data_IF_560148799941
#
_entry.id   IF_560148799941
#
_cell.length_a   1.000
_cell.length_b   1.000
_cell.length_c   1.000
_cell.angle_alpha   90.00
_cell.angle_beta   90.00
_cell.angle_gamma   90.00
#
_symmetry.space_group_name_H-M   'P 1'
#
loop_
_entity.id
_entity.type
_entity.pdbx_description
1 polymer ?
#
# COMPACT_ATOMS: atom_id res chain seq x y z
N UNK A 1 41.40 -30.81 -26.84
CA UNK A 1 40.20 -31.73 -26.02
C UNK A 1 40.53 -32.75 -28.11
N UNK A 2 41.41 -32.29 -29.26
CA UNK A 2 41.34 -33.06 -30.04
C UNK A 2 42.04 -34.08 -30.24
N UNK A 3 42.82 -34.53 -29.07
CA UNK A 3 43.76 -36.05 -28.80
C UNK A 3 43.22 -37.05 -28.64
N UNK A 4 41.97 -37.08 -27.77
CA UNK A 4 41.00 -38.37 -27.62
C UNK A 4 40.05 -38.47 -28.88
N UNK A 5 39.75 -37.65 -29.31
CA UNK A 5 38.24 -38.38 -30.62
C UNK A 5 39.43 -39.12 -31.49
N UNK A 6 40.81 -38.80 -32.10
CA UNK A 6 41.64 -39.55 -33.02
C UNK A 6 41.78 -40.86 -32.51
N UNK A 7 41.88 -41.08 -31.49
CA UNK A 7 41.90 -42.44 -30.57
C UNK A 7 41.40 -43.68 -30.62
N UNK A 8 39.67 -42.76 -31.03
CA UNK A 8 38.51 -43.62 -31.11
C UNK A 8 37.70 -44.25 -32.12
N UNK A 9 38.10 -43.28 -33.17
CA UNK A 9 37.84 -43.97 -34.85
C UNK A 9 38.65 -44.79 -35.23
N UNK A 10 39.95 -44.78 -34.38
CA UNK A 10 40.73 -45.81 -34.91
C UNK A 10 40.37 -47.45 -34.51
N UNK A 11 40.05 -47.45 -33.02
CA UNK A 11 39.95 -48.70 -32.49
C UNK A 11 38.39 -48.90 -33.78
N UNK A 12 37.27 -48.32 -33.63
CA UNK A 12 36.09 -48.57 -34.67
C UNK A 12 36.27 -49.19 -36.42
N UNK A 13 37.58 -48.69 -36.99
CA UNK A 13 37.84 -49.10 -38.21
C UNK A 13 38.55 -50.31 -38.21
N UNK A 14 38.95 -51.10 -36.50
CA UNK A 14 39.30 -52.36 -36.69
C UNK A 14 38.47 -53.33 -36.37
N UNK A 15 37.57 -52.67 -35.58
CA UNK A 15 36.43 -53.88 -35.45
C UNK A 15 35.45 -54.02 -36.53
N UNK A 16 35.29 -53.25 -37.78
CA UNK A 16 33.99 -53.65 -38.43
C UNK A 16 35.32 -54.36 -39.82
N UNK A 17 36.44 -54.29 -39.66
CA UNK A 17 37.41 -55.56 -40.62
C UNK A 17 37.06 -57.09 -40.04
N UNK A 18 36.83 -56.63 -39.09
CA UNK A 18 37.83 -58.13 -38.30
C UNK A 18 35.79 -58.87 -38.45
N UNK A 19 34.12 -58.26 -38.24
CA UNK A 19 33.08 -58.64 -38.61
C UNK A 19 32.82 -59.30 -40.10
N UNK A 20 33.47 -58.32 -40.98
CA UNK A 20 33.50 -58.85 -42.27
C UNK A 20 33.75 -60.32 -42.65
N UNK A 21 34.66 -60.70 -42.21
CA UNK A 21 36.16 -61.64 -42.44
C UNK A 21 35.17 -62.99 -42.08
N UNK A 22 34.24 -62.76 -40.79
CA UNK A 22 33.63 -64.01 -39.93
C UNK A 22 31.86 -64.27 -40.57
N UNK A 23 31.82 -63.53 -41.45
CA UNK A 23 30.23 -63.44 -42.33
C UNK A 23 30.39 -64.41 -43.83
N UNK A 24 31.81 -63.72 -44.02
CA UNK A 24 32.06 -64.86 -45.33
C UNK A 24 32.53 -66.73 -45.29
N UNK A 25 32.36 -67.11 -44.35
CA UNK A 25 32.70 -68.34 -44.07
C UNK A 25 31.56 -68.99 -43.92
N UNK A 26 30.22 -68.66 -43.26
CA UNK A 26 29.13 -69.43 -42.93
C UNK A 26 27.94 -69.26 -43.73
N UNK A 27 27.69 -68.74 -45.11
CA UNK A 27 26.44 -68.95 -45.78
C UNK A 27 27.05 -70.87 -46.37
N UNK A 28 25.91 -71.96 -45.95
CA UNK A 28 25.29 -72.07 -46.55
C UNK A 28 24.07 -73.21 -46.40
N UNK A 29 23.64 -72.85 -45.34
CA UNK A 29 22.46 -74.08 -44.82
C UNK A 29 21.28 -74.06 -44.31
N UNK A 30 20.75 -72.80 -43.84
CA UNK A 30 20.22 -72.71 -42.93
C UNK A 30 18.68 -71.35 -43.19
N UNK A 31 18.97 -71.10 -44.36
CA UNK A 31 17.48 -69.69 -45.17
C UNK A 31 16.29 -70.63 -45.26
N UNK A 32 15.79 -72.16 -44.70
CA UNK A 32 14.37 -72.33 -44.69
C UNK A 32 13.96 -72.05 -43.15
N UNK A 33 13.81 -72.42 -42.48
CA UNK A 33 13.85 -72.34 -40.84
C UNK A 33 13.78 -70.39 -40.52
N UNK A 34 14.79 -69.87 -40.82
CA UNK A 34 14.71 -68.18 -40.22
C UNK A 34 13.39 -67.72 -41.12
N UNK A 35 12.21 -67.93 -42.34
CA UNK A 35 11.39 -67.38 -42.71
C UNK A 35 10.32 -68.00 -42.37
N UNK A 36 10.02 -69.02 -41.38
CA UNK A 36 8.65 -68.85 -40.54
C UNK A 36 8.45 -68.21 -39.06
N UNK A 37 10.01 -67.75 -38.44
CA UNK A 37 9.58 -67.36 -37.27
C UNK A 37 10.03 -66.02 -37.41
N UNK A 38 10.31 -65.11 -38.65
CA UNK A 38 10.16 -63.69 -39.26
C UNK A 38 8.34 -63.34 -39.42
N UNK A 39 7.81 -64.38 -39.68
CA UNK A 39 6.24 -63.79 -40.24
C UNK A 39 5.29 -63.49 -38.51
N UNK A 40 5.43 -64.77 -37.32
CA UNK A 40 5.40 -64.83 -36.28
C UNK A 40 5.63 -62.88 -35.35
N UNK A 41 6.75 -62.79 -35.05
CA UNK A 41 7.62 -61.67 -34.76
C UNK A 41 7.11 -60.36 -35.28
N UNK A 42 7.08 -60.32 -36.46
CA UNK A 42 6.64 -59.00 -37.24
C UNK A 42 5.39 -58.92 -36.76
N UNK A 43 4.41 -59.47 -37.16
CA UNK A 43 2.52 -59.64 -36.67
C UNK A 43 2.71 -59.48 -34.75
N UNK A 44 3.66 -59.87 -34.23
CA UNK A 44 3.71 -59.57 -32.61
C UNK A 44 4.01 -58.15 -32.50
N UNK A 45 4.71 -57.75 -33.09
CA UNK A 45 5.67 -56.49 -33.31
C UNK A 45 4.55 -55.32 -33.51
N UNK A 46 4.12 -55.26 -34.52
CA UNK A 46 2.50 -54.90 -34.77
C UNK A 46 1.50 -54.65 -33.90
N UNK A 47 1.34 -55.79 -33.70
CA UNK A 47 0.05 -55.87 -32.34
C UNK A 47 0.59 -54.91 -31.31
N UNK A 48 1.89 -55.11 -30.63
CA UNK A 48 2.18 -54.53 -29.23
C UNK A 48 1.87 -53.07 -29.79
N UNK A 49 2.65 -52.74 -30.95
CA UNK A 49 2.36 -51.07 -31.29
C UNK A 49 1.38 -50.89 -31.09
N UNK A 50 -0.40 -51.46 -32.09
CA UNK A 50 -1.37 -50.83 -32.05
C UNK A 50 -1.73 -51.05 -30.68
N UNK A 51 -1.44 -52.34 -29.75
CA UNK A 51 -2.25 -51.90 -28.09
C UNK A 51 -1.56 -50.93 -27.71
N UNK A 52 -0.39 -50.64 -27.66
CA UNK A 52 0.28 -49.22 -27.19
C UNK A 52 -0.02 -47.96 -27.59
N UNK A 53 -0.48 -48.20 -28.60
CA UNK A 53 -1.33 -46.58 -29.41
C UNK A 53 -2.61 -46.69 -28.97
N UNK A 54 -3.77 -47.90 -28.39
CA UNK A 54 -5.05 -47.71 -28.14
C UNK A 54 -4.90 -47.87 -26.47
N UNK A 55 -3.55 -47.89 -26.04
CA UNK A 55 -3.51 -47.47 -24.21
C UNK A 55 -2.94 -46.36 -24.62
N UNK A 56 -2.76 -45.80 -25.43
CA UNK A 56 -1.95 -44.32 -25.21
C UNK A 56 -3.06 -43.36 -25.50
N UNK A 57 -4.09 -43.66 -26.36
CA UNK A 57 -5.41 -43.13 -26.65
C UNK A 57 -6.23 -43.07 -25.78
N UNK A 58 -6.69 -44.16 -25.06
CA UNK A 58 -7.52 -44.26 -24.09
C UNK A 58 -7.03 -43.48 -22.87
N UNK A 59 -5.85 -43.03 -22.34
CA UNK A 59 -5.19 -42.13 -21.52
C UNK A 59 -5.92 -40.74 -22.08
N UNK A 60 -4.56 -40.38 -23.35
CA UNK A 60 -5.28 -39.56 -23.85
C UNK A 60 -6.54 -38.48 -23.57
N UNK A 61 -7.58 -39.33 -23.85
CA UNK A 61 -8.64 -39.20 -23.73
C UNK A 61 -9.36 -39.27 -22.68
N UNK A 62 -8.76 -39.51 -21.33
CA UNK A 62 -8.59 -39.35 -20.20
C UNK A 62 -8.40 -38.29 -19.87
N UNK A 63 -7.49 -37.88 -20.05
CA UNK A 63 -6.49 -36.40 -19.46
C UNK A 63 -7.25 -35.51 -20.27
N UNK A 64 -8.08 -35.86 -21.63
CA UNK A 64 -8.92 -34.56 -22.37
C UNK A 64 -10.28 -34.04 -21.54
N UNK A 65 -11.17 -35.32 -20.87
CA UNK A 65 -12.00 -35.04 -20.53
C UNK A 65 -11.90 -34.17 -19.10
N UNK A 66 -10.84 -34.90 -18.30
CA UNK A 66 -10.55 -33.68 -17.02
C UNK A 66 -10.31 -32.60 -17.74
N UNK A 67 -9.58 -32.49 -18.37
CA UNK A 67 -9.01 -30.69 -18.50
C UNK A 67 -10.18 -30.06 -19.47
N UNK A 68 -11.07 -30.78 -19.85
CA UNK A 68 -11.85 -30.00 -20.88
C UNK A 68 -13.43 -29.90 -19.80
N UNK A 69 -13.09 -30.59 -18.79
CA UNK A 69 -14.43 -30.73 -17.40
C UNK A 69 -13.98 -29.33 -16.68
N UNK A 70 -12.85 -29.43 -16.69
CA UNK A 70 -12.22 -27.90 -15.11
C UNK A 70 -12.18 -26.67 -16.47
N UNK A 71 -11.76 -26.74 -17.45
CA UNK A 71 -11.98 -25.93 -18.56
C UNK A 71 -13.43 -25.23 -18.83
N UNK A 72 -14.32 -26.49 -18.62
CA UNK A 72 -15.58 -25.92 -18.94
C UNK A 72 -16.13 -25.08 -17.05
N UNK A 73 -15.50 -25.90 -16.34
CA UNK A 73 -15.99 -25.19 -15.49
C UNK A 73 -16.10 -23.39 -15.26
N UNK A 74 -14.30 -23.34 -15.02
CA UNK A 74 -13.71 -22.23 -15.03
C UNK A 74 -14.68 -20.93 -16.26
N UNK A 75 -14.63 -21.36 -17.37
CA UNK A 75 -15.68 -20.75 -18.25
C UNK A 75 -17.13 -20.08 -18.10
N UNK A 76 -17.56 -21.40 -17.12
CA UNK A 76 -19.09 -20.94 -16.50
C UNK A 76 -18.95 -20.39 -15.53
N UNK A 77 -18.11 -20.34 -14.47
CA UNK A 77 -17.72 -19.59 -13.49
C UNK A 77 -17.48 -17.97 -13.72
N UNK A 78 -16.60 -17.77 -14.85
CA UNK A 78 -16.30 -16.75 -16.03
C UNK A 78 -17.55 -15.76 -16.09
N UNK A 79 -18.47 -16.97 -16.55
CA UNK A 79 -19.81 -16.22 -17.76
C UNK A 79 -20.78 -16.18 -16.34
N UNK A 80 -21.14 -16.58 -15.49
CA UNK A 80 -21.78 -16.37 -13.69
C UNK A 80 -21.03 -15.22 -13.49
N UNK A 81 -19.93 -14.93 -13.24
CA UNK A 81 -19.31 -13.71 -12.51
C UNK A 81 -19.73 -12.82 -13.56
N UNK A 82 -19.51 -12.72 -14.99
CA UNK A 82 -19.60 -11.40 -15.73
C UNK A 82 -21.66 -11.33 -15.77
N UNK A 83 -22.39 -12.28 -15.45
CA UNK A 83 -23.72 -12.06 -15.63
C UNK A 83 -24.46 -11.42 -14.51
N UNK A 84 -23.62 -12.19 -13.12
CA UNK A 84 -24.51 -11.78 -11.82
C UNK A 84 -23.46 -10.15 -11.52
N UNK A 85 -22.27 -9.72 -11.62
CA UNK A 85 -22.05 -8.54 -11.02
C UNK A 85 -21.35 -7.67 -12.53
N UNK A 86 -21.79 -8.20 -13.59
CA UNK A 86 -21.76 -6.71 -14.85
C UNK A 86 -20.02 -6.71 -14.95
N UNK A 87 -19.76 -5.91 -15.81
CA UNK A 87 -18.25 -5.98 -16.17
C UNK A 87 -17.64 -5.18 -15.20
N UNK A 88 -18.10 -4.20 -14.18
CA UNK A 88 -17.42 -3.08 -13.29
C UNK A 88 -16.77 -4.13 -11.80
N UNK A 89 -16.99 -5.05 -11.58
CA UNK A 89 -16.85 -5.64 -10.34
C UNK A 89 -16.00 -6.74 -10.98
N UNK A 90 -16.65 -7.84 -12.03
CA UNK A 90 -15.43 -8.58 -12.28
C UNK A 90 -14.38 -9.12 -13.19
N UNK A 91 -13.97 -7.54 -13.75
CA UNK A 91 -12.86 -7.49 -14.05
C UNK A 91 -11.64 -7.02 -12.94
N UNK A 92 -11.68 -6.69 -11.92
CA UNK A 92 -10.31 -6.60 -10.97
C UNK A 92 -9.91 -8.25 -10.24
N UNK A 93 -11.68 -8.62 -10.28
CA UNK A 93 -11.03 -9.81 -9.37
C UNK A 93 -10.82 -10.93 -10.18
N UNK A 94 -11.09 -11.04 -11.68
CA UNK A 94 -10.84 -11.58 -12.73
C UNK A 94 -8.79 -11.66 -13.03
N UNK A 95 -8.68 -10.45 -12.85
CA UNK A 95 -7.22 -9.62 -13.12
C UNK A 95 -6.41 -10.07 -11.70
N UNK A 96 -6.96 -10.49 -10.57
CA UNK A 96 -6.14 -10.68 -9.35
C UNK A 96 -6.15 -12.54 -9.09
N UNK A 97 -7.26 -12.97 -9.73
CA UNK A 97 -7.17 -14.44 -9.70
C UNK A 97 -5.99 -14.85 -10.37
N UNK A 98 -5.84 -14.35 -11.62
CA UNK A 98 -4.82 -14.61 -12.44
C UNK A 98 -3.77 -15.30 -12.14
N UNK A 99 -2.88 -14.37 -11.54
CA UNK A 99 -1.95 -14.78 -11.11
C UNK A 99 -1.79 -16.02 -9.68
N UNK A 100 -3.21 -16.25 -9.35
CA UNK A 100 -3.57 -17.29 -7.76
C UNK A 100 -3.20 -18.96 -9.07
N UNK A 101 -4.29 -18.55 -10.01
CA UNK A 101 -4.49 -19.61 -10.94
C UNK A 101 -3.31 -20.40 -11.61
N UNK A 102 -2.42 -19.52 -11.98
CA UNK A 102 -0.63 -19.88 -12.16
C UNK A 102 -0.20 -20.33 -11.49
N UNK A 103 0.02 -19.81 -9.80
CA UNK A 103 0.50 -20.34 -8.98
C UNK A 103 0.15 -21.87 -8.64
N UNK A 104 -1.19 -22.11 -8.83
CA UNK A 104 -1.64 -23.62 -8.40
C UNK A 104 -1.74 -24.47 -9.83
N UNK A 105 -1.56 -24.10 -10.55
CA UNK A 105 -0.74 -24.46 -11.86
C UNK A 105 0.45 -25.08 -11.64
N UNK A 106 1.41 -24.10 -11.27
CA UNK A 106 2.60 -24.72 -10.94
C UNK A 106 2.81 -25.34 -10.20
N UNK A 107 2.27 -25.80 -8.77
CA UNK A 107 2.13 -26.63 -7.68
C UNK A 107 1.91 -27.89 -8.34
N UNK A 108 0.31 -27.79 -8.82
CA UNK A 108 0.15 -29.17 -9.58
C UNK A 108 1.25 -30.34 -10.42
N UNK A 109 2.06 -28.97 -11.52
CA UNK A 109 3.27 -29.73 -12.10
C UNK A 109 4.10 -30.05 -10.90
N UNK A 110 4.66 -29.29 -10.25
CA UNK A 110 5.34 -29.83 -9.57
C UNK A 110 5.57 -31.26 -8.31
N UNK A 111 3.92 -31.39 -7.88
CA UNK A 111 3.70 -32.63 -7.53
C UNK A 111 3.26 -34.20 -8.56
N UNK A 112 3.28 -33.42 -9.79
CA UNK A 112 2.84 -34.66 -10.28
C UNK A 112 3.37 -34.33 -11.70
N UNK A 113 4.53 -35.14 -12.31
CA UNK A 113 5.35 -34.83 -13.28
C UNK A 113 5.08 -35.24 -14.30
N UNK A 114 4.88 -35.12 -15.34
CA UNK A 114 4.07 -35.45 -16.83
C UNK A 114 5.50 -36.27 -17.35
N UNK A 115 4.65 -37.51 -16.98
CA UNK A 115 5.68 -38.95 -17.35
C UNK A 115 5.87 -39.25 -19.26
N UNK A 116 5.07 -38.31 -19.82
CA UNK A 116 5.25 -38.44 -21.30
C UNK A 116 5.96 -37.08 -21.84
N UNK A 117 6.60 -36.97 -22.51
CA UNK A 117 6.91 -35.25 -23.24
C UNK A 117 5.69 -34.72 -24.00
N UNK A 118 4.46 -35.30 -24.56
CA UNK A 118 3.62 -35.16 -25.17
C UNK A 118 2.27 -34.44 -24.23
N UNK A 119 2.55 -34.73 -22.57
CA UNK A 119 1.93 -33.86 -21.83
C UNK A 119 2.85 -32.70 -21.33
N UNK A 120 3.67 -32.83 -21.47
CA UNK A 120 4.24 -31.55 -21.04
C UNK A 120 3.84 -30.40 -22.11
N UNK A 121 4.44 -30.61 -23.39
CA UNK A 121 3.92 -29.72 -24.20
C UNK A 121 2.62 -29.18 -24.31
N UNK A 122 1.25 -29.94 -24.17
CA UNK A 122 0.37 -29.56 -23.81
C UNK A 122 0.18 -28.57 -22.29
N UNK A 123 0.81 -29.06 -21.46
CA UNK A 123 0.82 -28.40 -20.17
C UNK A 123 0.97 -26.68 -20.16
N UNK A 124 2.60 -26.83 -20.69
CA UNK A 124 2.98 -25.58 -21.36
C UNK A 124 1.81 -24.99 -22.41
N UNK A 125 1.35 -25.47 -23.12
CA UNK A 125 0.23 -24.63 -24.47
C UNK A 125 -1.12 -24.18 -22.81
N UNK A 126 -1.47 -24.83 -22.47
CA UNK A 126 -2.27 -24.24 -21.48
C UNK A 126 -1.74 -23.06 -20.49
N UNK A 127 -0.84 -23.02 -20.17
CA UNK A 127 0.01 -22.07 -19.20
C UNK A 127 0.60 -20.84 -19.98
N UNK A 128 0.23 -20.93 -21.78
CA UNK A 128 1.13 -19.68 -22.22
C UNK A 128 -0.52 -19.19 -22.37
N UNK A 129 -1.73 -19.80 -23.20
CA UNK A 129 -2.66 -19.25 -22.89
C UNK A 129 -3.73 -18.92 -21.91
N UNK A 130 -3.18 -19.43 -20.37
CA UNK A 130 -3.59 -18.77 -18.98
C UNK A 130 -3.02 -17.74 -19.62
N UNK A 131 -1.51 -17.12 -19.53
CA UNK A 131 -0.89 -15.98 -19.17
C UNK A 131 -1.56 -14.92 -19.96
N UNK A 132 -1.63 -15.22 -21.71
CA UNK A 132 -1.88 -14.18 -22.69
C UNK A 132 -3.16 -13.88 -22.39
N UNK A 133 -4.09 -14.54 -21.87
CA UNK A 133 -5.78 -14.26 -21.32
C UNK A 133 -5.26 -12.94 -20.59
N UNK A 134 -5.08 -13.79 -19.15
CA UNK A 134 -4.30 -12.90 -18.02
C UNK A 134 -3.51 -11.11 -18.24
N UNK A 135 -2.60 -11.53 -18.97
CA UNK A 135 -2.33 -10.25 -19.61
C UNK A 135 -3.05 -8.89 -20.44
N UNK A 136 -4.53 -9.86 -21.22
CA UNK A 136 -5.11 -9.06 -22.14
C UNK A 136 -6.42 -8.19 -21.03
N UNK A 137 -6.57 -9.41 -20.04
CA UNK A 137 -7.27 -8.41 -18.98
C UNK A 137 -6.33 -7.62 -18.00
N UNK A 138 -5.41 -7.88 -17.80
CA UNK A 138 -5.05 -6.78 -16.58
C UNK A 138 -5.05 -5.59 -17.91
N UNK A 139 -4.49 -5.45 -19.00
CA UNK A 139 -4.52 -4.29 -19.96
C UNK A 139 -5.61 -3.72 -20.00
N UNK A 140 -6.55 -4.48 -20.14
CA UNK A 140 -8.01 -3.51 -20.13
C UNK A 140 -8.45 -3.03 -18.88
N UNK A 141 -8.25 -3.76 -17.90
CA UNK A 141 -8.25 -2.83 -16.53
C UNK A 141 -7.29 -1.83 -16.15
N UNK A 142 -6.49 -1.64 -16.78
CA UNK A 142 -5.12 -0.63 -16.75
C UNK A 142 -6.07 0.57 -17.98
N UNK A 143 -6.45 -0.03 -18.94
CA UNK A 143 -6.71 1.17 -19.91
C UNK A 143 -8.30 1.95 -19.34
N UNK A 144 -9.06 1.14 -18.73
CA UNK A 144 -10.19 1.93 -18.09
C UNK A 144 -9.49 2.35 -17.28
N UNK A 145 -8.57 2.21 -16.26
CA UNK A 145 -8.71 2.86 -14.92
C UNK A 145 -8.07 4.41 -15.35
N UNK A 146 -6.83 4.50 -16.67
CA UNK A 146 -6.71 5.61 -17.12
C UNK A 146 -8.03 6.25 -17.37
N UNK A 147 -8.64 5.57 -18.21
CA UNK A 147 -9.37 6.63 -18.73
C UNK A 147 -10.67 7.41 -18.13
N UNK A 148 -10.83 6.33 -16.90
CA UNK A 148 -11.88 7.09 -15.34
C UNK A 148 -10.95 8.01 -14.80
N UNK A 149 -9.67 7.87 -14.87
CA UNK A 149 -9.06 8.94 -14.45
C UNK A 149 -8.73 10.27 -14.80
N UNK A 150 -8.98 9.82 -16.18
CA UNK A 150 -8.68 11.12 -17.26
C UNK A 150 -10.44 12.00 -17.18
N UNK A 151 -11.20 11.51 -17.30
CA UNK A 151 -12.54 11.78 -16.94
C UNK A 151 -12.62 12.90 -15.71
N UNK A 152 -11.93 12.09 -14.63
CA UNK A 152 -12.38 12.87 -13.21
C UNK A 152 -11.22 14.00 -13.89
N UNK A 153 -10.12 13.96 -13.95
CA UNK A 153 -8.95 14.88 -14.35
C UNK A 153 -9.69 16.29 -15.27
N UNK A 154 -10.58 15.88 -16.33
CA UNK A 154 -11.38 16.44 -17.14
C UNK A 154 -12.75 16.87 -16.38
N UNK A 155 -13.20 16.77 -15.54
CA UNK A 155 -14.33 17.20 -14.98
C UNK A 155 -13.80 17.85 -13.93
N UNK A 156 -12.36 18.04 -12.96
CA UNK A 156 -11.31 18.78 -12.48
C UNK A 156 -11.31 20.13 -13.02
N UNK A 157 -10.41 20.05 -13.87
CA UNK A 157 -10.59 21.05 -15.18
C UNK A 157 -11.27 21.82 -15.18
N UNK A 158 -12.85 21.26 -15.27
CA UNK A 158 -14.28 22.12 -15.71
C UNK A 158 -14.13 22.73 -14.09
N UNK A 159 -14.11 22.44 -13.94
CA UNK A 159 -14.37 23.08 -12.31
C UNK A 159 -13.20 23.99 -11.78
N UNK A 160 -12.17 23.81 -12.29
CA UNK A 160 -11.39 24.89 -12.50
C UNK A 160 -11.89 26.00 -13.16
N UNK A 161 -12.08 25.73 -14.22
CA UNK A 161 -12.46 26.32 -15.28
C UNK A 161 -13.94 27.52 -15.01
N UNK A 162 -14.30 26.49 -14.12
CA UNK A 162 -15.51 27.42 -13.28
C UNK A 162 -15.45 28.23 -12.05
N UNK A 163 -14.52 28.01 -11.07
CA UNK A 163 -13.86 28.70 -10.64
C UNK A 163 -13.16 30.30 -11.15
N UNK A 164 -12.28 30.06 -11.87
CA UNK A 164 -11.92 30.72 -12.70
C UNK A 164 -12.86 32.43 -13.37
N UNK A 165 -14.37 31.83 -13.99
CA UNK A 165 -15.38 32.42 -14.21
C UNK A 165 -15.75 33.26 -13.35
N UNK A 166 -15.66 32.51 -12.44
CA UNK A 166 -16.57 33.10 -11.40
C UNK A 166 -15.68 34.28 -10.53
N UNK A 167 -14.62 34.15 -10.54
CA UNK A 167 -13.50 35.06 -10.12
C UNK A 167 -13.37 36.22 -11.05
N UNK A 168 -13.29 35.51 -12.29
CA UNK A 168 -13.68 37.30 -13.53
C UNK A 168 -15.04 38.01 -13.14
N UNK A 169 -16.32 37.16 -13.37
CA UNK A 169 -17.26 37.71 -13.00
C UNK A 169 -17.86 38.79 -11.47
N UNK A 170 -17.20 38.21 -10.90
CA UNK A 170 -16.91 38.97 -9.19
C UNK A 170 -16.04 40.08 -9.08
N UNK A 171 -14.64 39.87 -10.02
CA UNK A 171 -13.98 41.25 -10.41
C UNK A 171 -14.65 42.63 -11.22
N UNK A 172 -15.40 42.19 -12.03
CA UNK A 172 -15.74 42.88 -13.07
C UNK A 172 -16.97 43.71 -12.11
N UNK A 173 -17.63 42.58 -11.45
CA UNK A 173 -18.87 43.05 -10.54
C UNK A 173 -18.45 44.22 -9.53
N UNK A 174 -17.21 44.16 -9.17
CA UNK A 174 -16.50 44.79 -8.09
C UNK A 174 -15.65 46.02 -8.99
N UNK A 175 -15.76 46.22 -10.29
CA UNK A 175 -14.93 47.50 -10.80
C UNK A 175 -16.56 48.04 -11.46
N UNK A 176 -17.54 47.60 -11.62
CA UNK A 176 -18.49 48.04 -11.72
C UNK A 176 -19.15 49.25 -10.29
N UNK A 177 -19.39 48.59 -9.51
CA UNK A 177 -19.98 48.83 -8.47
C UNK A 177 -19.02 50.01 -7.75
N UNK A 178 -18.11 50.37 -7.97
CA UNK A 178 -17.45 52.06 -8.26
C UNK A 178 -18.23 53.09 -7.98
N UNK A 179 -18.18 53.93 -7.04
CA UNK A 179 -19.39 54.85 -7.18
C UNK A 179 -20.51 54.80 -6.69
N UNK A 180 -21.26 53.40 -6.61
CA UNK A 180 -22.89 53.51 -6.73
C UNK A 180 -23.27 53.85 -5.53
N UNK A 181 -22.64 53.38 -4.73
CA UNK A 181 -22.90 53.67 -2.79
C UNK A 181 -23.81 52.56 -2.86
N UNK A 182 -23.42 51.42 -3.07
CA UNK A 182 -24.40 49.82 -2.42
C UNK A 182 -23.03 49.16 -1.86
N UNK A 183 -21.89 49.40 -1.99
CA UNK A 183 -20.82 49.15 -1.20
C UNK A 183 -20.29 49.98 -0.38
N UNK A 184 -19.52 49.85 0.78
CA UNK A 184 -18.57 50.87 1.00
C UNK A 184 -16.78 50.44 0.41
N UNK A 185 -16.17 51.92 0.25
CA UNK A 185 -14.52 52.09 -1.04
C UNK A 185 -13.65 50.64 0.11
N UNK A 186 -14.45 50.57 0.85
CA UNK A 186 -13.25 49.64 2.21
C UNK A 186 -13.87 48.07 1.59
N UNK A 187 -14.99 47.67 1.36
CA UNK A 187 -15.79 46.37 1.28
C UNK A 187 -15.03 45.90 -0.25
N UNK A 188 -15.25 47.09 -1.23
CA UNK A 188 -14.84 46.77 -2.93
C UNK A 188 -13.78 46.51 -2.74
N UNK A 189 -12.71 47.20 -2.54
CA UNK A 189 -11.32 46.38 -2.11
C UNK A 189 -10.66 45.59 -1.65
N UNK A 190 -11.43 45.13 -0.41
CA UNK A 190 -11.51 43.94 0.20
C UNK A 190 -11.60 42.82 -0.87
N UNK A 191 -12.75 42.94 -1.45
CA UNK A 191 -13.32 42.09 -2.56
C UNK A 191 -12.10 41.60 -4.06
N UNK A 192 -11.68 43.31 -4.70
CA UNK A 192 -10.95 43.18 -5.26
C UNK A 192 -9.40 41.97 -4.89
N UNK A 193 -8.77 42.37 -3.55
CA UNK A 193 -7.98 41.80 -3.15
C UNK A 193 -8.15 40.49 -3.08
N UNK A 194 -9.17 39.69 -2.69
CA UNK A 194 -9.48 38.02 -2.75
C UNK A 194 -9.73 37.41 -4.31
N UNK A 195 -10.31 38.55 -4.85
CA UNK A 195 -10.44 37.75 -6.11
C UNK A 195 -8.84 38.01 -6.68
N UNK A 196 -8.00 38.52 -6.48
CA UNK A 196 -6.83 38.55 -7.24
C UNK A 196 -5.69 37.79 -6.46
N UNK A 197 -5.99 37.21 -5.15
CA UNK A 197 -5.46 36.05 -4.36
C UNK A 197 -6.05 34.80 -5.21
N UNK A 198 -6.77 34.82 -5.37
CA UNK A 198 -7.78 33.29 -6.39
C UNK A 198 -6.95 33.59 -7.46
N UNK A 199 -6.96 34.27 -8.22
CA UNK A 199 -6.64 34.50 -9.39
C UNK A 199 -4.83 34.08 -9.20
N UNK A 200 -4.16 35.04 -8.61
CA UNK A 200 -2.97 34.15 -7.89
C UNK A 200 -2.36 32.10 -7.77
N UNK A 201 -3.76 32.18 -7.32
CA UNK A 201 -3.62 30.68 -6.63
C UNK A 201 -3.80 29.44 -7.83
N UNK A 202 -4.70 30.21 -8.77
CA UNK A 202 -5.05 29.72 -9.89
C UNK A 202 -3.77 29.72 -11.08
N UNK A 203 -3.12 30.34 -11.09
CA UNK A 203 -1.89 31.14 -12.04
C UNK A 203 -0.73 30.47 -11.74
N UNK A 204 -0.03 30.07 -10.17
CA UNK A 204 0.96 30.21 -10.23
C UNK A 204 1.09 28.45 -9.20
N UNK A 205 2.35 27.57 -9.87
CA UNK A 205 2.91 26.44 -9.41
C UNK A 205 4.30 26.21 -9.29
N UNK A 206 4.95 26.37 -7.87
CA UNK A 206 4.58 25.83 -6.39
C UNK A 206 3.93 27.23 -6.00
N UNK A 207 2.65 27.07 -4.79
CA UNK A 207 2.08 28.27 -4.00
C UNK A 207 2.88 28.52 -2.62
N UNK A 208 3.37 29.69 -2.40
CA UNK A 208 3.32 29.23 -0.86
C UNK A 208 1.78 28.83 0.30
N UNK A 209 1.84 27.71 0.94
CA UNK A 209 0.71 27.30 1.79
C UNK A 209 0.32 28.68 2.52
N UNK A 210 0.88 29.70 2.67
CA UNK A 210 0.26 30.33 3.72
C UNK A 210 -0.55 31.67 2.77
N UNK A 211 -0.33 31.60 1.37
CA UNK A 211 -1.06 32.32 0.51
C UNK A 211 -2.63 31.35 0.21
N UNK A 212 -2.48 29.85 0.18
CA UNK A 212 -3.65 28.81 0.05
C UNK A 212 -4.17 29.13 1.74
N UNK A 213 -3.90 29.28 2.45
CA UNK A 213 -4.08 29.37 4.16
C UNK A 213 -4.69 31.12 4.11
N UNK A 214 -5.02 31.74 2.98
CA UNK A 214 -4.92 33.04 3.34
C UNK A 214 -4.95 34.21 4.38
N UNK A 215 -3.83 33.88 5.06
CA UNK A 215 -2.87 34.26 6.03
C UNK A 215 -2.04 35.51 5.28
N UNK A 216 -1.49 35.28 4.25
CA UNK A 216 -0.70 35.95 3.16
C UNK A 216 -1.40 36.05 1.83
N UNK A 217 -0.86 37.43 1.68
CA UNK A 217 -1.20 38.48 0.03
C UNK A 217 -0.06 37.52 -0.75
N UNK A 218 -0.30 37.49 -2.21
CA UNK A 218 -0.12 37.30 -3.16
C UNK A 218 1.13 39.01 -2.94
N UNK A 219 2.62 38.74 -3.97
CA UNK A 219 3.85 39.26 -4.21
C UNK A 219 3.07 41.01 -4.36
N UNK A 220 4.05 41.84 -3.31
CA UNK A 220 2.85 43.35 -3.59
C UNK A 220 3.48 43.85 -5.19
N UNK A 221 4.39 43.54 -5.78
CA UNK A 221 4.72 43.43 -7.31
C UNK A 221 3.25 43.12 -8.30
N UNK A 222 3.24 42.02 -7.80
CA UNK A 222 2.14 41.02 -8.38
C UNK A 222 1.36 41.83 -8.46
N UNK A 223 1.03 42.08 -7.27
CA UNK A 223 -0.80 43.03 -7.08
C UNK A 223 -0.65 44.56 -7.03
N UNK A 224 0.64 44.90 -7.87
CA UNK A 224 0.46 45.99 -8.00
C UNK A 224 0.41 46.26 -9.52
N UNK A 225 0.68 45.66 -10.52
CA UNK A 225 0.85 45.47 -11.78
C UNK A 225 -0.78 44.77 -12.03
N UNK A 226 -1.13 43.90 -11.52
CA UNK A 226 -2.64 43.29 -11.39
C UNK A 226 -3.52 44.44 -11.47
N UNK A 227 -3.36 45.18 -10.25
CA UNK A 227 -4.31 46.84 -9.84
C UNK A 227 -4.30 47.76 -10.79
N UNK A 228 -2.94 47.67 -11.69
CA UNK A 228 -2.85 48.86 -12.77
C UNK A 228 -3.63 48.22 -14.06
N UNK A 229 -4.01 47.23 -14.11
CA UNK A 229 -4.34 46.83 -15.35
C UNK A 229 -6.01 46.90 -15.14
N UNK A 230 -6.39 46.30 -13.73
CA UNK A 230 -8.16 46.75 -13.03
C UNK A 230 -8.25 48.59 -13.22
N UNK A 231 -7.14 49.45 -13.41
CA UNK A 231 -7.03 50.83 -13.05
C UNK A 231 -7.86 51.52 -11.91
N UNK A 232 -7.18 50.44 -11.14
CA UNK A 232 -7.00 51.12 -9.79
C UNK A 232 -5.73 51.87 -9.28
N UNK A 233 -5.58 52.71 -8.83
CA UNK A 233 -4.38 53.86 -8.38
C UNK A 233 -4.06 54.09 -6.89
N UNK A 234 -4.77 52.80 -6.31
CA UNK A 234 -4.24 52.80 -4.74
C UNK A 234 -3.09 51.62 -4.57
N UNK A 235 -2.27 52.30 -3.24
CA UNK A 235 -1.04 51.33 -3.03
C UNK A 235 -1.40 50.20 -2.23
N UNK A 236 -1.19 48.87 -2.78
CA UNK A 236 -1.02 47.86 -1.64
C UNK A 236 0.12 48.29 -0.84
N UNK A 237 -0.61 48.49 0.21
CA UNK A 237 0.80 48.41 1.58
C UNK A 237 1.99 47.23 0.95
N UNK A 238 3.42 47.58 0.69
CA UNK A 238 4.14 46.52 0.75
C UNK A 238 4.05 46.50 2.30
N UNK A 239 3.83 45.39 2.57
CA UNK A 239 4.24 44.58 3.93
C UNK A 239 5.46 44.85 4.22
N UNK A 240 6.19 45.88 4.79
CA UNK A 240 7.30 46.26 5.68
C UNK A 240 6.80 44.99 6.74
N UNK A 241 7.62 43.54 6.61
CA UNK A 241 7.77 42.43 7.07
C UNK A 241 7.02 43.28 8.52
N UNK A 242 5.46 42.89 8.67
CA UNK A 242 5.11 43.16 9.52
C UNK A 242 5.15 42.13 10.45
N UNK A 243 6.10 42.33 11.57
CA UNK A 243 6.43 41.69 12.31
C UNK A 243 5.16 40.76 12.68
N UNK A 244 5.18 39.08 12.81
CA UNK A 244 3.78 38.75 12.69
C UNK A 244 2.59 39.30 13.91
N UNK A 245 2.10 39.91 13.77
CA UNK A 245 0.66 39.71 14.44
C UNK A 245 0.33 38.28 14.61
N UNK A 246 1.04 37.70 16.12
CA UNK A 246 1.58 35.90 16.23
C UNK A 246 -0.12 35.91 15.34
N UNK A 247 -0.34 35.24 14.40
CA UNK A 247 -1.76 34.51 14.58
C UNK A 247 -1.81 33.61 16.16
N UNK A 248 -3.02 33.67 16.38
CA UNK A 248 -3.24 33.09 17.97
C UNK A 248 -2.64 31.66 17.66
N UNK A 249 -1.45 31.28 18.77
CA UNK A 249 -0.76 29.98 17.98
C UNK A 249 -1.94 28.88 18.54
N UNK A 250 -1.82 27.48 17.62
CA UNK A 250 -2.31 26.79 17.77
C UNK A 250 -2.16 25.31 18.28
N UNK A 251 -2.76 24.38 19.43
CA UNK A 251 -2.23 23.88 20.58
C UNK A 251 -2.64 22.08 20.11
N UNK A 252 -1.50 21.42 19.86
CA UNK A 252 -2.44 20.25 20.09
C UNK A 252 -2.84 19.76 21.71
N UNK A 253 -3.85 19.48 21.96
CA UNK A 253 -4.19 18.88 23.73
C UNK A 253 -4.67 17.98 23.65
N UNK A 254 -4.28 16.87 24.72
CA UNK A 254 -5.13 15.78 25.26
C UNK A 254 -7.06 15.90 24.94
N UNK A 255 -7.47 14.94 24.54
CA UNK A 255 -8.91 15.01 24.14
C UNK A 255 -9.32 13.77 25.09
N UNK A 256 -9.37 13.80 26.13
CA UNK A 256 -9.54 13.03 27.53
C UNK A 256 -8.30 11.31 27.76
N UNK A 257 -8.91 10.52 28.68
CA UNK A 257 -7.51 9.89 28.81
C UNK A 257 -7.66 8.40 27.59
N UNK A 258 -6.38 8.24 27.91
CA UNK A 258 -6.16 7.16 26.93
C UNK A 258 -7.15 5.92 27.12
N UNK A 259 -7.50 5.26 25.64
CA UNK A 259 -8.61 4.18 26.25
C UNK A 259 -8.07 2.97 25.36
N UNK A 260 -8.18 1.75 26.08
CA UNK A 260 -7.99 0.43 25.87
C UNK A 260 -8.01 0.40 24.37
N UNK A 261 -7.72 -0.36 23.18
CA UNK A 261 -8.28 -0.42 22.19
C UNK A 261 -8.97 -1.82 22.10
N UNK A 262 -8.64 -2.57 22.80
CA UNK A 262 -10.00 -3.52 22.90
C UNK A 262 -9.06 -4.57 22.19
N UNK A 263 -10.16 -6.19 21.91
CA UNK A 263 -9.58 -7.35 21.45
C UNK A 263 -9.95 -7.11 19.98
N UNK A 264 -10.22 -5.98 19.06
CA UNK A 264 -11.15 -6.35 17.47
C UNK A 264 -10.53 -5.02 17.25
N UNK A 265 -9.57 -4.53 16.47
CA UNK A 265 -9.61 -3.32 15.45
C UNK A 265 -11.06 -2.66 14.88
N UNK A 266 -12.08 -3.36 15.03
CA UNK A 266 -13.46 -2.44 14.57
C UNK A 266 -14.43 -2.32 15.68
N UNK A 267 -14.16 -2.06 16.86
CA UNK A 267 -14.59 -0.86 17.50
C UNK A 267 -15.52 -1.19 18.74
N UNK A 268 -14.70 -1.65 20.22
CA UNK A 268 -15.11 -0.49 21.11
C UNK A 268 -13.87 -0.18 22.24
N UNK A 269 -13.77 1.31 21.76
CA UNK A 269 -12.47 1.43 22.81
C UNK A 269 -12.77 1.75 24.01
N UNK A 270 -11.94 1.67 25.17
CA UNK A 270 -12.35 1.49 26.48
C UNK A 270 -13.03 0.28 26.81
N UNK A 271 -12.93 -0.92 26.23
CA UNK A 271 -13.62 -2.03 26.69
C UNK A 271 -12.18 -2.19 28.05
N UNK A 272 -12.68 -3.39 28.72
CA UNK A 272 -11.82 -4.20 30.03
C UNK A 272 -10.71 -4.81 28.73
N UNK A 273 -9.62 -4.93 29.83
CA UNK A 273 -8.48 -5.38 29.38
C UNK A 273 -8.48 -6.95 29.20
N UNK A 274 -8.71 -7.85 28.14
CA UNK A 274 -8.65 -8.90 27.84
C UNK A 274 -7.51 -9.23 27.33
N UNK A 275 -6.96 -10.73 27.85
CA UNK A 275 -5.73 -11.34 27.70
C UNK A 275 -6.03 -12.26 25.64
N UNK A 276 -4.70 -12.37 25.42
CA UNK A 276 -4.51 -12.28 23.82
C UNK A 276 -4.70 -11.36 23.29
N UNK A 277 -4.94 -9.66 23.98
CA UNK A 277 -5.17 -8.64 23.10
C UNK A 277 -4.13 -7.64 22.93
N UNK A 278 -3.58 -7.11 22.58
CA UNK A 278 -2.72 -6.12 22.10
C UNK A 278 -2.43 -5.59 23.28
N UNK A 279 -1.05 -4.99 23.71
CA UNK A 279 -0.98 -4.16 25.13
C UNK A 279 -1.09 -2.61 24.06
N UNK A 280 -2.39 -1.62 23.77
CA UNK A 280 -2.00 -0.89 22.71
C UNK A 280 -3.01 0.51 23.69
N UNK A 281 -3.14 1.24 23.77
CA UNK A 281 -4.24 2.42 24.19
C UNK A 281 -4.45 3.72 22.52
N UNK A 282 -5.43 4.09 22.84
CA UNK A 282 -5.46 4.97 21.75
C UNK A 282 -5.73 6.43 22.32
N UNK A 283 -4.65 7.22 22.25
CA UNK A 283 -4.77 8.67 22.81
C UNK A 283 -5.39 9.88 21.48
N UNK A 284 -6.40 10.00 21.98
CA UNK A 284 -6.91 11.48 21.06
C UNK A 284 -6.51 12.93 21.85
N UNK A 285 -6.46 13.43 20.29
CA UNK A 285 -5.87 14.31 21.13
C UNK A 285 -6.71 15.59 20.01
N UNK A 286 -6.75 16.65 20.11
CA UNK A 286 -7.29 17.79 19.66
C UNK A 286 -6.59 19.15 19.38
N UNK A 287 -6.60 19.65 18.05
CA UNK A 287 -5.99 20.82 17.79
C UNK A 287 -7.55 21.93 18.59
N UNK A 288 -7.11 22.68 18.71
CA UNK A 288 -7.46 23.72 19.82
C UNK A 288 -7.82 25.29 19.55
N UNK A 289 -6.04 25.58 18.78
CA UNK A 289 -6.14 26.56 17.57
C UNK A 289 -7.02 26.85 16.69
N UNK A 290 -6.52 28.49 16.70
CA UNK A 290 -7.80 29.17 15.40
C UNK A 290 -6.92 28.37 14.13
N UNK A 291 -5.94 27.82 13.56
CA UNK A 291 -5.16 27.59 12.70
C UNK A 291 -5.04 26.15 12.22
N UNK A 292 -5.51 25.58 11.15
CA UNK A 292 -4.78 24.03 10.68
C UNK A 292 -3.24 23.28 11.26
N UNK A 293 -2.82 22.66 11.66
CA UNK A 293 -1.57 22.01 12.02
C UNK A 293 -1.22 21.31 10.70
N UNK A 294 -0.41 21.14 10.65
CA UNK A 294 0.90 19.68 9.83
C UNK A 294 1.24 18.98 10.59
N UNK A 295 0.89 17.43 11.07
CA UNK A 295 1.65 17.27 11.79
C UNK A 295 2.88 16.22 10.72
N UNK A 296 4.66 16.67 11.09
CA UNK A 296 5.47 15.94 10.71
C UNK A 296 5.72 14.95 11.36
N UNK A 297 5.82 14.27 12.71
CA UNK A 297 6.37 13.25 13.09
C UNK A 297 5.27 12.95 14.01
N UNK A 298 5.49 11.73 14.25
CA UNK A 298 4.66 10.50 15.58
C UNK A 298 5.21 9.65 15.99
N UNK A 299 5.61 9.67 17.49
CA UNK A 299 6.00 8.63 18.10
C UNK A 299 4.74 8.38 19.34
N UNK A 300 4.76 6.86 19.03
CA UNK A 300 4.17 6.05 20.42
C UNK A 300 3.89 5.13 20.35
N UNK A 301 4.52 4.67 21.90
CA UNK A 301 4.80 3.54 22.60
C UNK A 301 4.50 3.30 23.80
N UNK A 302 3.77 2.17 24.12
CA UNK A 302 3.01 1.34 25.37
C UNK A 302 4.18 0.39 26.16
N UNK A 303 4.59 0.80 27.60
CA UNK A 303 5.18 -0.27 28.24
C UNK A 303 4.53 -0.85 29.58
N UNK A 304 4.66 -2.18 30.17
CA UNK A 304 4.19 -2.57 31.50
C UNK A 304 5.48 -2.60 32.37
N UNK A 305 5.38 -1.55 33.32
CA UNK A 305 6.63 -2.06 34.17
C UNK A 305 6.37 -2.20 35.69
N UNK A 306 6.71 -2.60 36.54
CA UNK A 306 6.72 -2.96 37.84
C UNK A 306 6.19 -1.77 39.15
N UNK A 307 6.93 -1.01 38.39
CA UNK A 307 6.38 0.54 39.51
C UNK A 307 6.16 1.81 39.05
N UNK A 308 5.69 2.96 39.28
CA UNK A 308 5.87 3.94 38.42
C UNK A 308 6.77 4.99 39.28
N UNK A 309 7.85 4.45 39.76
CA UNK A 309 8.68 5.53 40.60
C UNK A 309 9.71 6.18 39.48
N UNK A 310 9.69 8.06 39.87
CA UNK A 310 10.94 8.88 39.15
C UNK A 310 11.88 7.69 38.18
N UNK A 311 12.99 6.69 39.03
CA UNK A 311 13.77 6.17 38.09
C UNK A 311 13.05 5.25 36.92
N UNK A 312 11.73 4.38 36.94
CA UNK A 312 11.18 3.52 36.49
C UNK A 312 10.63 4.59 35.17
N UNK A 313 10.37 5.78 35.27
CA UNK A 313 9.86 7.00 34.60
C UNK A 313 10.96 7.35 33.92
N UNK A 314 12.10 7.83 34.10
CA UNK A 314 13.62 7.81 33.65
C UNK A 314 13.72 6.95 32.77
N UNK A 315 13.52 5.44 33.47
CA UNK A 315 14.01 4.34 32.21
C UNK A 315 13.03 4.27 30.92
N UNK A 316 11.76 4.31 31.21
CA UNK A 316 11.18 4.18 29.95
C UNK A 316 10.99 5.16 28.68
N UNK A 317 11.52 6.55 29.57
CA UNK A 317 11.67 7.62 28.67
C UNK A 317 13.14 7.71 28.25
N UNK A 318 13.96 6.81 28.76
CA UNK A 318 14.95 6.62 27.94
C UNK A 318 14.89 5.59 26.69
N UNK A 319 14.39 4.63 26.92
CA UNK A 319 13.82 3.67 26.13
C UNK A 319 13.00 4.02 24.89
N UNK A 320 11.89 4.86 25.80
CA UNK A 320 11.26 5.70 24.25
C UNK A 320 12.16 6.31 23.56
N UNK A 321 13.38 7.39 23.91
CA UNK A 321 14.31 7.94 23.33
C UNK A 321 14.92 7.42 22.52
N UNK A 322 15.57 5.94 22.67
CA UNK A 322 16.08 4.97 21.86
C UNK A 322 15.27 4.17 20.69
N UNK A 323 14.02 4.31 21.39
CA UNK A 323 13.36 3.52 20.08
C UNK A 323 12.98 4.37 19.03
N UNK A 324 12.76 6.07 19.38
CA UNK A 324 12.54 6.66 18.56
C UNK A 324 13.77 6.86 17.41
N UNK A 325 14.96 7.20 17.99
CA UNK A 325 16.29 7.09 17.72
C UNK A 325 16.65 5.69 16.19
N UNK A 326 16.61 4.89 16.46
CA UNK A 326 16.30 3.36 16.14
C UNK A 326 15.71 3.07 14.94
N UNK A 327 13.64 3.48 15.18
CA UNK A 327 13.41 3.80 14.41
C UNK A 327 13.44 4.76 13.16
N UNK A 328 13.70 5.82 13.57
CA UNK A 328 14.55 7.02 12.47
C UNK A 328 15.61 6.37 11.20
N UNK A 329 16.64 5.85 12.37
CA UNK A 329 17.36 5.67 11.83
C UNK A 329 17.57 4.19 10.87
N UNK A 330 16.10 3.31 11.03
CA UNK A 330 15.90 2.13 10.16
C UNK A 330 15.29 2.64 8.58
N UNK A 331 14.31 3.44 9.09
CA UNK A 331 13.46 4.45 8.16
C UNK A 331 14.26 5.27 6.56
N UNK A 332 15.42 5.68 7.14
CA UNK A 332 16.66 6.49 6.64
C UNK A 332 15.71 7.09 5.22
N UNK A 333 14.64 8.20 5.80
CA UNK A 333 13.51 8.76 4.94
C UNK A 333 12.29 8.83 5.58
N UNK A 334 11.72 9.91 5.13
CA UNK A 334 9.82 9.36 5.80
C UNK A 334 9.51 8.23 5.37
N UNK A 335 8.42 7.46 5.87
CA UNK A 335 8.33 6.77 6.37
C UNK A 335 7.52 6.43 5.30
N UNK A 336 7.35 4.95 4.25
CA UNK A 336 6.64 5.08 3.19
C UNK A 336 5.21 5.30 3.39
N UNK A 337 4.46 5.59 4.41
CA UNK A 337 3.13 5.85 4.59
C UNK A 337 2.96 7.46 5.16
N UNK A 338 4.19 7.95 5.49
CA UNK A 338 3.80 9.40 5.79
C UNK A 338 4.71 10.27 4.37
N UNK A 339 4.08 10.05 3.74
CA UNK A 339 4.36 10.74 2.27
C UNK A 339 3.05 11.68 2.48
N UNK A 340 1.92 11.29 3.08
CA UNK A 340 0.98 12.55 3.34
C UNK A 340 0.87 13.30 4.78
N UNK A 341 1.98 15.03 4.42
CA UNK A 341 1.34 15.34 5.81
C UNK A 341 0.07 15.61 6.06
N UNK A 342 -0.02 15.10 7.26
CA UNK A 342 -1.71 14.89 7.62
C UNK A 342 -1.62 16.53 8.16
N UNK A 343 -2.71 17.06 7.68
CA UNK A 343 -3.70 18.53 8.23
C UNK A 343 -4.04 18.07 8.95
N UNK A 344 -4.62 18.88 10.41
CA UNK A 344 -5.55 18.89 11.35
C UNK A 344 -6.31 19.88 11.04
N UNK A 345 -7.28 19.78 11.70
CA UNK A 345 -8.35 21.00 10.87
C UNK A 345 -8.72 22.22 12.43
N UNK A 346 -8.83 23.17 12.62
CA UNK A 346 -8.97 23.76 13.86
C UNK A 346 -10.13 23.33 14.20
N UNK A 347 -10.10 22.90 16.00
CA UNK A 347 -11.18 21.57 16.42
C UNK A 347 -10.79 20.38 16.05
N UNK A 348 -10.64 19.83 15.67
CA UNK A 348 -10.86 18.50 14.48
C UNK A 348 -9.88 17.59 15.57
N UNK A 349 -10.35 16.19 16.23
CA UNK A 349 -10.05 15.85 17.25
C UNK A 349 -9.40 14.53 16.40
N UNK A 350 -8.59 13.99 16.73
CA UNK A 350 -7.49 11.98 16.04
C UNK A 350 -7.13 11.39 17.33
N UNK A 351 -6.74 10.26 16.77
CA UNK A 351 -5.90 9.86 17.63
C UNK A 351 -4.74 8.86 17.43
N UNK A 352 -3.81 8.51 17.89
CA UNK A 352 -2.53 7.72 17.89
C UNK A 352 -2.67 6.88 19.01
N UNK A 353 -2.07 5.85 17.87
CA UNK A 353 -2.04 4.55 18.88
C UNK A 353 -0.78 4.22 19.83
N UNK A 354 -0.81 4.23 20.68
CA UNK A 354 0.66 3.73 21.65
C UNK A 354 0.36 2.11 21.65
N UNK A 355 1.55 1.32 21.23
CA UNK A 355 1.72 0.26 21.30
C UNK A 355 2.61 -0.39 22.07
N UNK A 356 2.58 -1.70 22.54
CA UNK A 356 4.35 -2.23 22.78
C UNK A 356 4.58 -3.25 22.00
N UNK A 357 5.51 -3.05 21.56
CA UNK A 357 6.37 -3.81 20.27
C UNK A 357 7.92 -4.75 20.59
N UNK A 358 7.27 -5.83 20.33
CA UNK A 358 8.57 -7.19 20.17
C UNK A 358 9.56 -5.98 19.34
N UNK A 359 11.08 -7.13 19.11
CA UNK A 359 12.44 -6.63 18.56
C UNK A 359 11.99 -7.40 17.01
N UNK A 360 11.04 -7.85 16.66
CA UNK A 360 10.38 -8.25 15.65
C UNK A 360 9.18 -7.25 15.16
N UNK A 361 8.96 -6.24 16.08
CA UNK A 361 7.96 -5.05 15.50
C UNK A 361 6.51 -6.36 15.20
N UNK A 362 6.30 -7.02 16.13
CA UNK A 362 5.22 -7.68 16.59
C UNK A 362 4.22 -7.19 17.87
N UNK A 363 2.88 -6.71 17.89
CA UNK A 363 2.71 -5.90 19.00
C UNK A 363 2.42 -7.40 20.17
N UNK A 364 2.89 -6.64 21.11
CA UNK A 364 2.92 -7.83 22.59
C UNK A 364 1.57 -7.70 23.06
N UNK A 365 0.98 -9.09 23.35
CA UNK A 365 -0.19 -8.92 23.49
C UNK A 365 -0.24 -9.22 25.52
N UNK A 366 -1.32 -8.78 25.80
CA UNK A 366 -1.76 -9.04 27.56
C UNK A 366 -1.26 -10.93 27.64
N UNK A 367 -1.04 -10.98 28.34
CA UNK A 367 -1.26 -12.64 29.36
C UNK A 367 -1.50 -12.44 30.51
N UNK A 368 -2.66 -13.09 30.77
CA UNK A 368 -3.35 -13.55 32.26
C UNK A 368 -2.81 -12.69 33.29
N UNK A 369 -1.11 -13.38 33.66
CA UNK A 369 -0.56 -12.57 34.58
C UNK A 369 -0.56 -11.41 34.66
N UNK A 370 -0.12 -10.71 33.50
CA UNK A 370 -0.25 -9.07 33.34
C UNK A 370 -1.31 -8.64 33.93
N UNK A 371 -2.92 -9.00 33.28
CA UNK A 371 -3.84 -8.95 33.88
C UNK A 371 -4.10 -8.57 35.29
N UNK A 372 -3.55 -9.79 36.08
CA UNK A 372 -3.85 -10.42 37.38
C UNK A 372 -2.47 -9.27 38.10
N UNK A 373 -1.61 -8.78 37.55
CA UNK A 373 -0.47 -7.78 37.92
C UNK A 373 -1.33 -6.33 37.69
N UNK A 374 -2.01 -6.16 36.69
CA UNK A 374 -2.34 -4.77 36.74
C UNK A 374 -3.28 -4.22 37.42
N UNK A 375 -3.94 -5.68 37.72
CA UNK A 375 -5.13 -5.40 38.97
C UNK A 375 -4.86 -5.81 40.67
N UNK A 376 -3.44 -6.32 40.40
CA UNK A 376 -3.43 -5.89 41.87
C UNK A 376 -1.86 -4.88 41.74
N UNK A 377 -1.94 -3.96 40.85
CA UNK A 377 -1.01 -2.97 41.28
C UNK A 377 0.31 -3.41 41.13
N UNK A 378 0.64 -4.76 40.32
CA UNK A 378 2.32 -5.28 40.68
C UNK A 378 3.07 -4.82 39.59
N UNK A 379 1.85 -4.48 38.34
CA UNK A 379 2.52 -3.68 37.06
C UNK A 379 1.97 -3.15 37.06
N UNK A 380 2.47 -1.68 36.14
CA UNK A 380 1.63 -0.72 35.96
C UNK A 380 2.19 -0.31 34.37
N UNK A 381 0.75 0.42 33.52
CA UNK A 381 0.95 0.72 32.16
C UNK A 381 1.42 1.91 32.14
N UNK A 382 2.19 2.15 30.85
CA UNK A 382 2.19 3.55 30.46
C UNK A 382 2.24 3.42 29.52
N UNK A 383 2.28 4.89 29.18
CA UNK A 383 1.60 5.71 27.75
C UNK A 383 2.87 6.59 27.36
N UNK A 384 3.78 6.81 26.08
CA UNK A 384 4.59 7.77 25.71
C UNK A 384 3.96 8.07 24.26
N UNK A 385 4.07 9.40 23.81
CA UNK A 385 4.22 9.95 22.31
C UNK A 385 4.89 11.28 22.75
N UNK A 386 5.32 11.78 21.30
CA UNK A 386 5.64 12.38 20.73
C UNK A 386 4.98 12.99 19.09
N UNK A 387 4.48 14.16 19.50
CA UNK A 387 3.95 14.67 18.22
C UNK A 387 4.63 15.82 17.98
N UNK A 388 4.93 15.63 17.02
CA UNK A 388 6.11 16.77 16.28
C UNK A 388 5.21 17.74 15.18
N UNK A 389 4.65 18.88 15.33
CA UNK A 389 3.73 19.25 14.45
C UNK A 389 3.97 21.26 13.92
N UNK A 390 3.41 21.42 13.22
CA UNK A 390 3.80 22.58 12.40
C UNK A 390 2.50 23.73 12.16
N UNK A 391 2.80 24.76 13.40
CA UNK A 391 1.59 26.00 12.89
C UNK A 391 2.67 27.40 12.54
N UNK A 392 1.80 27.77 11.44
CA UNK A 392 2.35 28.92 11.04
C UNK A 392 3.80 29.31 10.67
N UNK A 393 4.58 28.07 10.01
CA UNK A 393 6.09 28.02 9.42
C UNK A 393 6.49 27.18 10.60
N UNK A 394 6.07 27.55 12.16
CA UNK A 394 7.03 27.25 13.51
C UNK A 394 6.72 25.55 14.16
N UNK A 395 7.72 24.70 14.02
CA UNK A 395 7.65 23.46 14.90
C UNK A 395 7.95 23.37 16.14
N UNK A 396 6.75 22.71 16.82
CA UNK A 396 6.42 22.56 17.90
C UNK A 396 6.28 21.21 17.99
N UNK A 397 6.28 20.72 19.51
CA UNK A 397 6.52 18.96 20.21
C UNK A 397 5.29 19.03 21.27
N UNK A 398 4.13 18.29 20.94
CA UNK A 398 3.52 17.79 22.24
C UNK A 398 4.05 16.85 22.39
N UNK A 399 4.51 16.28 23.86
CA UNK A 399 5.15 15.13 24.54
C UNK A 399 4.33 14.77 25.60
N UNK A 400 3.79 13.48 25.68
CA UNK A 400 3.57 13.20 27.05
C UNK A 400 3.65 12.07 27.18
N UNK A 401 3.47 11.77 29.05
CA UNK A 401 3.68 10.05 29.38
C UNK A 401 2.92 10.40 30.62
N UNK A 402 2.34 9.29 30.43
CA UNK A 402 1.57 8.94 31.65
C UNK A 402 1.03 7.37 31.86
N UNK A 403 1.23 7.41 33.11
CA UNK A 403 0.98 6.13 33.88
C UNK A 403 -0.49 5.62 34.20
N UNK A 404 -1.06 4.25 34.34
CA UNK A 404 -2.13 4.06 34.88
C UNK A 404 -2.01 3.87 36.72
N UNK A 405 -3.04 4.59 36.91
CA UNK A 405 -3.01 4.01 38.72
C UNK A 405 -3.94 2.74 38.53
N UNK A 406 -3.12 2.24 39.95
CA UNK A 406 -3.28 0.70 40.59
C UNK A 406 -4.62 0.80 41.19
N UNK A 407 -5.74 -0.14 41.34
CA UNK A 407 -5.77 -1.19 40.52
C UNK A 407 -6.31 -0.81 38.68
N UNK A 408 -5.75 -1.59 38.08
CA UNK A 408 -5.94 -1.19 37.12
C UNK A 408 -7.53 -1.73 36.28
N UNK A 409 -8.37 -0.84 35.89
CA UNK A 409 -9.71 -0.83 34.96
C UNK A 409 -10.18 0.10 34.33
N UNK A 410 -10.81 -0.29 33.16
CA UNK A 410 -11.09 0.43 31.81
C UNK A 410 -12.23 1.76 31.77
N UNK A 411 -12.29 2.57 31.86
CA UNK A 411 -11.17 3.79 31.20
C UNK A 411 -10.14 4.13 32.02
N UNK A 412 -9.80 4.16 33.63
CA UNK A 412 -8.65 4.07 34.17
C UNK A 412 -8.27 5.62 34.51
N UNK A 413 -7.80 5.08 35.91
CA UNK A 413 -7.21 6.80 36.21
C UNK A 413 -6.01 6.64 35.65
N UNK A 414 -5.52 7.68 35.07
CA UNK A 414 -4.01 8.02 34.02
C UNK A 414 -3.42 9.51 34.83
N UNK A 415 -2.60 9.19 35.27
CA UNK A 415 -1.08 9.91 35.99
C UNK A 415 -0.45 10.49 34.98
N UNK A 416 -0.32 12.11 34.80
CA UNK A 416 1.20 12.57 34.22
C UNK A 416 2.47 12.10 34.85
N UNK A 417 3.48 11.54 34.30
CA UNK A 417 4.89 11.50 34.55
C UNK A 417 5.27 12.70 35.35
N UNK A 418 5.94 12.61 36.14
CA UNK A 418 6.76 14.11 36.62
C UNK A 418 7.80 14.76 35.34
N UNK A 419 8.46 13.76 34.63
CA UNK A 419 9.44 14.67 33.15
C UNK A 419 8.79 14.04 32.19
N UNK A 420 8.92 14.97 31.18
CA UNK A 420 8.45 14.75 29.65
C UNK A 420 7.25 15.43 29.40
N UNK A 421 6.41 15.94 30.29
CA UNK A 421 5.25 16.79 29.64
C UNK A 421 5.24 18.07 29.30
N UNK A 422 6.75 18.28 29.36
CA UNK A 422 6.93 20.29 28.98
C UNK A 422 6.56 19.72 27.73
N UNK A 423 5.25 20.22 26.93
CA UNK A 423 5.64 20.84 25.67
C UNK A 423 5.58 22.46 25.27
N UNK A 424 6.57 22.75 24.07
CA UNK A 424 6.89 23.91 23.88
C UNK A 424 6.13 24.54 23.90
#
# INVERSE_FOLDING_TARGET
MDVAVDAYVQIWRTYDLGMKIIAFTCGVRHARIARMIDSHYVQRSAYLRLLRWRICFRYLHKVFKILGSISLGLFCVAALLWHHFGTDLSLPVLADSTPILLAIVGIIMSFIPPKKETAHIVACFVLIVIALVGTAVLTAVRLRGENSHKAEINTLGAKLDAVGSQNTKLSNFLIEERGTGRMTEADRRRGIETTLRNEYILSHDPIDPEILAGTKMPPAAWMKEKLHDLGENWTVSEEVSRTAVPSPRSYIVLAGGPKFTGPNTAGIEGSDFIAGSAIAFNIHYKNTGPNSIQLVDQAAVAFLKDDYKPETQKAVLTQFAEEVKREKKAFNGPKPDASNVHTVGAGTEEFITDSEWSDTWERIAFTQDDLDALKTGTKIAFVLNEITYKDAGTIHHFRMCMWLQPPAASAGIWHYCQIFNDSD
#
